data_IF_196245508083
#
_entry.id   IF_196245508083
#
_cell.length_a   1.000
_cell.length_b   1.000
_cell.length_c   1.000
_cell.angle_alpha   90.00
_cell.angle_beta   90.00
_cell.angle_gamma   90.00
#
_symmetry.space_group_name_H-M   'P 1'
#
loop_
_entity.id
_entity.type
_entity.pdbx_description
1 polymer ?
#
# COMPACT_ATOMS: atom_id res chain seq x y z
N UNK A 1 17.22 -4.30 -11.61
CA UNK A 1 17.04 -3.49 -12.37
C UNK A 1 17.12 -3.70 -14.35
N UNK A 2 18.30 -4.18 -14.37
CA UNK A 2 18.21 -4.44 -15.56
C UNK A 2 17.30 -5.39 -16.52
N UNK A 3 16.80 -6.46 -15.88
CA UNK A 3 15.43 -7.12 -16.29
C UNK A 3 14.41 -5.99 -16.67
N UNK A 4 13.81 -5.04 -16.15
CA UNK A 4 13.03 -4.40 -15.82
C UNK A 4 13.38 -3.53 -16.65
N UNK A 5 14.70 -2.66 -17.36
CA UNK A 5 15.16 -2.08 -18.56
C UNK A 5 14.62 -2.84 -19.57
N UNK A 6 15.06 -4.05 -19.56
CA UNK A 6 14.98 -5.01 -20.65
C UNK A 6 13.40 -5.21 -21.05
N UNK A 7 12.63 -5.32 -20.21
CA UNK A 7 10.58 -5.42 -20.58
C UNK A 7 10.17 -4.48 -20.95
N UNK A 8 10.56 -3.21 -20.65
CA UNK A 8 10.19 -2.08 -21.12
C UNK A 8 11.15 -1.45 -21.94
N UNK A 9 12.03 -1.77 -22.54
CA UNK A 9 13.24 -1.68 -23.72
C UNK A 9 13.52 0.08 -23.12
N UNK A 10 13.77 0.49 -22.28
CA UNK A 10 14.27 1.24 -21.93
C UNK A 10 16.21 1.70 -21.65
N UNK A 11 16.30 3.02 -22.42
CA UNK A 11 17.51 3.03 -22.34
C UNK A 11 18.55 3.48 -20.83
N UNK A 12 18.12 3.28 -20.37
CA UNK A 12 18.12 3.63 -18.76
C UNK A 12 16.82 3.74 -17.52
N UNK A 13 16.86 3.20 -16.51
CA UNK A 13 16.14 3.55 -15.24
C UNK A 13 16.26 4.59 -14.71
N UNK A 14 15.39 5.73 -14.98
CA UNK A 14 15.91 7.12 -13.99
C UNK A 14 14.54 7.34 -13.57
N UNK A 15 14.44 6.96 -12.34
CA UNK A 15 13.11 7.54 -11.25
C UNK A 15 13.07 8.59 -10.90
N UNK A 16 11.91 9.18 -11.17
CA UNK A 16 11.75 10.96 -10.21
C UNK A 16 10.67 10.66 -9.58
N UNK A 17 10.12 10.01 -8.99
CA UNK A 17 9.66 9.66 -8.02
C UNK A 17 9.23 8.16 -7.11
N UNK A 18 9.00 8.41 -6.15
CA UNK A 18 8.93 7.40 -5.32
C UNK A 18 7.13 7.03 -4.90
N UNK A 19 6.20 6.31 -4.96
CA UNK A 19 5.59 6.00 -4.75
C UNK A 19 4.93 5.33 -3.50
N UNK A 20 4.60 5.20 -1.92
CA UNK A 20 4.67 4.64 -1.23
C UNK A 20 3.13 4.26 -0.68
N UNK A 21 2.87 2.91 -0.62
CA UNK A 21 1.68 2.21 0.40
C UNK A 21 1.89 3.01 1.97
N UNK A 22 0.88 2.86 2.52
CA UNK A 22 0.85 3.49 4.01
C UNK A 22 0.87 2.49 4.86
N UNK A 23 -0.05 1.70 4.97
CA UNK A 23 -0.16 0.77 6.06
C UNK A 23 0.78 -0.23 5.58
N UNK A 24 1.71 -0.76 6.71
CA UNK A 24 2.95 -2.04 6.39
C UNK A 24 4.05 -1.49 5.99
N UNK A 25 4.20 -0.03 5.22
CA UNK A 25 5.13 0.32 4.95
C UNK A 25 5.98 1.68 5.47
N UNK A 26 5.23 2.42 5.66
CA UNK A 26 5.23 3.84 6.61
C UNK A 26 4.98 3.68 7.90
N UNK A 27 3.66 2.75 8.51
CA UNK A 27 3.45 2.81 9.71
C UNK A 27 3.45 0.95 9.86
N UNK A 28 3.43 0.56 11.40
CA UNK A 28 3.71 -0.54 11.70
C UNK A 28 2.07 -0.79 12.24
N UNK A 29 1.04 -0.80 11.36
CA UNK A 29 -0.55 -0.57 11.71
C UNK A 29 -1.40 -2.00 11.78
N UNK A 30 -0.78 -2.97 10.27
CA UNK A 30 -0.99 -4.32 9.94
C UNK A 30 -1.43 -5.19 11.04
N UNK A 31 -0.27 -5.22 12.33
CA UNK A 31 -1.06 -6.39 13.57
C UNK A 31 -2.67 -5.56 14.17
N UNK A 32 -2.63 -4.27 14.00
CA UNK A 32 -4.31 -3.82 14.34
C UNK A 32 -4.93 -4.09 13.56
N UNK A 33 -4.81 -3.54 12.32
CA UNK A 33 -5.86 -3.69 10.99
C UNK A 33 -6.51 -5.39 11.19
N UNK A 34 -5.73 -6.30 11.67
CA UNK A 34 -5.44 -8.12 11.30
C UNK A 34 -6.50 -8.16 12.68
N UNK A 35 -6.19 -7.42 13.85
CA UNK A 35 -7.96 -7.70 14.97
C UNK A 35 -8.76 -6.96 14.61
N UNK A 36 -8.55 -5.84 14.21
CA UNK A 36 -9.99 -4.92 13.80
C UNK A 36 -10.77 -5.54 12.59
N UNK A 37 -10.10 -6.67 11.69
CA UNK A 37 -10.59 -7.42 10.83
C UNK A 37 -11.59 -8.37 11.58
N UNK A 38 -10.49 -9.21 12.52
CA UNK A 38 -11.31 -10.37 13.40
C UNK A 38 -12.51 -9.82 13.67
N UNK A 39 -12.25 -9.07 15.15
CA UNK A 39 -13.51 -8.42 15.12
C UNK A 39 -14.92 -8.09 15.13
N UNK A 40 -14.53 -7.63 13.96
CA UNK A 40 -15.71 -7.19 12.99
C UNK A 40 -16.22 -7.73 12.55
N UNK A 41 -15.44 -9.12 11.84
CA UNK A 41 -16.14 -9.93 10.70
C UNK A 41 -16.80 -10.94 11.74
N UNK A 42 -16.50 -11.51 13.32
CA UNK A 42 -16.98 -11.88 14.21
C UNK A 42 -18.45 -12.11 14.05
N UNK A 43 -18.78 -10.50 14.17
CA UNK A 43 -20.13 -9.58 14.50
C UNK A 43 -20.50 -9.86 13.75
N UNK A 44 -20.49 -10.23 12.04
CA UNK A 44 -21.52 -10.73 10.77
C UNK A 44 -21.02 -12.56 10.59
N UNK A 45 -21.08 -12.76 11.67
CA UNK A 45 -20.67 -14.44 11.43
C UNK A 45 -19.99 -15.25 10.15
N UNK A 46 -19.03 -14.21 9.95
CA UNK A 46 -18.12 -14.24 9.18
C UNK A 46 -16.57 -14.44 9.66
N UNK A 47 -15.92 -15.62 9.77
CA UNK A 47 -14.58 -16.34 9.91
C UNK A 47 -13.70 -15.50 9.11
N UNK A 48 -12.61 -14.44 9.44
CA UNK A 48 -11.51 -14.05 9.15
C UNK A 48 -10.13 -14.01 9.78
N UNK A 49 -9.42 -14.56 9.77
CA UNK A 49 -7.87 -14.45 10.31
C UNK A 49 -7.03 -14.10 9.76
N UNK A 50 -5.43 -14.17 10.91
CA UNK A 50 -4.77 -12.61 10.67
C UNK A 50 -4.25 -13.09 8.99
N UNK A 51 -3.99 -14.15 8.56
CA UNK A 51 -3.24 -14.27 7.47
C UNK A 51 -4.17 -13.52 5.94
N UNK A 52 -5.56 -14.20 6.55
CA UNK A 52 -6.69 -13.53 5.57
C UNK A 52 -6.62 -12.05 5.38
N UNK A 53 -6.15 -11.11 6.66
CA UNK A 53 -6.40 -9.71 6.49
C UNK A 53 -5.21 -9.28 5.91
N UNK A 54 -3.94 -10.15 5.82
CA UNK A 54 -2.30 -9.40 5.21
C UNK A 54 -3.04 -9.71 3.70
N UNK A 55 -3.81 -10.72 3.31
CA UNK A 55 -4.04 -11.00 1.71
C UNK A 55 -4.63 -10.48 1.49
N UNK A 56 -5.28 -9.49 2.00
CA UNK A 56 -6.51 -8.68 1.22
C UNK A 56 -5.90 -7.44 1.91
N UNK A 57 -5.03 -7.16 2.53
CA UNK A 57 -4.18 -5.99 2.40
C UNK A 57 -4.26 -4.81 1.12
N UNK A 58 -4.41 -3.70 1.15
CA UNK A 58 -4.48 -2.76 0.34
C UNK A 58 -5.50 -2.39 -0.75
N UNK A 59 -6.53 -3.76 -0.59
CA UNK A 59 -7.75 -3.52 -0.96
C UNK A 59 -8.44 -2.95 -0.86
N UNK A 60 -9.42 -1.76 -1.34
CA UNK A 60 -10.64 -0.89 -0.59
C UNK A 60 -11.81 -2.22 0.57
N UNK A 61 -11.57 -1.75 1.62
CA UNK A 61 -12.11 -2.30 2.69
C UNK A 61 -13.73 -2.84 2.38
N UNK A 62 -14.42 -2.01 1.25
CA UNK A 62 -15.77 -3.41 0.87
C UNK A 62 -15.52 -4.10 0.29
N UNK A 63 -14.36 -3.85 -0.46
CA UNK A 63 -14.54 -4.96 -1.17
C UNK A 63 -14.03 -6.41 -1.09
N UNK A 64 -13.36 -6.11 0.03
CA UNK A 64 -12.97 -7.21 0.77
C UNK A 64 -14.38 -7.70 1.56
N UNK A 65 -14.58 -7.20 2.23
CA UNK A 65 -16.03 -7.56 2.97
C UNK A 65 -17.34 -8.18 2.29
N UNK A 66 -17.25 -7.57 0.76
CA UNK A 66 -17.89 -8.10 -0.47
C UNK A 66 -17.80 -9.91 -0.99
N UNK A 67 -16.01 -9.61 -0.72
CA UNK A 67 -15.62 -10.92 -1.31
C UNK A 67 -15.78 -11.92 -0.19
N UNK A 68 -15.35 -11.62 1.20
CA UNK A 68 -15.68 -12.55 1.97
C UNK A 68 -17.35 -13.50 2.50
N UNK A 69 -18.47 -11.72 2.34
CA UNK A 69 -19.91 -12.31 2.57
C UNK A 69 -20.02 -13.29 1.30
N UNK A 70 -19.49 -13.31 -0.20
CA UNK A 70 -19.84 -14.07 -0.97
C UNK A 70 -19.17 -15.53 -0.88
N UNK A 71 -17.62 -15.77 -0.12
CA UNK A 71 -17.12 -16.85 -0.11
C UNK A 71 -17.97 -17.71 1.37
N UNK A 72 -18.33 -17.32 2.02
CA UNK A 72 -18.49 -17.43 3.36
C UNK A 72 -20.16 -18.21 3.36
N UNK A 73 -20.65 -16.60 2.98
CA UNK A 73 -22.50 -16.79 3.47
C UNK A 73 -23.28 -17.04 1.76
N UNK A 74 -22.69 -16.99 0.88
CA UNK A 74 -23.11 -17.24 -0.54
C UNK A 74 -23.78 -16.24 -1.18
N UNK A 75 -23.72 -14.94 -0.78
CA UNK A 75 -24.56 -13.93 -1.14
C UNK A 75 -23.47 -12.93 -1.30
N UNK A 76 -24.61 -12.04 -2.30
CA UNK A 76 -24.13 -10.57 -2.90
C UNK A 76 -24.80 -9.75 -1.38
N UNK A 77 -24.00 -8.79 -1.59
CA UNK A 77 -24.65 -7.35 -0.61
C UNK A 77 -23.98 -6.33 -1.55
N UNK A 78 -24.48 -5.28 -1.56
CA UNK A 78 -24.98 -3.83 -2.11
C UNK A 78 -23.64 -3.39 -1.16
N UNK A 79 -23.31 -2.08 -1.96
CA UNK A 79 -21.89 -0.96 -1.16
C UNK A 79 -22.42 -0.46 0.17
N UNK A 80 -23.78 -0.23 0.31
CA UNK A 80 -24.26 0.42 1.47
C UNK A 80 -23.95 -0.22 2.71
N UNK A 81 -24.48 -1.84 2.48
CA UNK A 81 -24.67 -3.03 3.42
C UNK A 81 -22.94 -3.31 3.87
N UNK A 82 -22.02 -3.43 2.79
CA UNK A 82 -20.28 -3.69 2.98
C UNK A 82 -19.97 -2.21 3.82
N UNK A 83 -20.73 -1.03 3.37
CA UNK A 83 -19.99 0.37 4.45
C UNK A 83 -20.54 0.31 5.35
N UNK A 84 -21.07 -0.35 6.06
CA UNK A 84 -22.36 0.07 7.26
C UNK A 84 -21.03 -1.37 8.00
N UNK A 85 -20.78 -2.60 8.03
CA UNK A 85 -20.08 -3.48 8.15
C UNK A 85 -18.01 -3.30 8.35
N UNK A 86 -18.01 -2.61 7.19
CA UNK A 86 -16.84 -1.61 7.12
C UNK A 86 -16.44 -0.38 8.25
N UNK A 87 -17.80 0.02 8.41
CA UNK A 87 -17.53 1.28 9.44
C UNK A 87 -17.52 0.69 11.25
N UNK A 88 -17.95 -0.65 11.17
CA UNK A 88 -17.48 -1.14 12.39
C UNK A 88 -15.83 -2.31 12.54
N UNK A 89 -15.65 -2.09 11.07
CA UNK A 89 -14.07 -2.24 11.31
C UNK A 89 -13.34 -1.32 11.64
N UNK A 90 -13.56 -0.03 10.95
CA UNK A 90 -12.69 1.66 11.48
C UNK A 90 -13.07 2.03 12.63
N UNK A 91 -14.05 1.65 13.61
CA UNK A 91 -14.15 1.98 14.75
C UNK A 91 -13.72 1.29 15.67
N UNK A 92 -13.66 -0.58 15.11
CA UNK A 92 -12.66 -1.07 16.30
C UNK A 92 -10.85 -0.68 16.28
N UNK A 93 -10.40 -0.22 14.66
CA UNK A 93 -9.15 0.18 14.52
C UNK A 93 -9.00 1.18 15.29
N UNK A 94 -9.84 2.37 15.21
CA UNK A 94 -9.73 3.56 15.92
C UNK A 94 -9.64 3.60 17.08
N UNK A 95 -10.27 2.45 17.95
CA UNK A 95 -9.88 2.51 19.65
C UNK A 95 -8.88 1.58 19.71
N UNK A 96 -7.71 1.37 19.08
CA UNK A 96 -6.97 0.56 19.50
C UNK A 96 -5.36 1.35 19.30
N UNK A 97 -3.74 0.98 20.11
CA UNK A 97 -3.03 1.90 20.09
C UNK A 97 -2.29 2.03 18.85
N UNK A 98 -2.17 3.42 18.66
CA UNK A 98 -1.35 4.18 17.31
C UNK A 98 -0.11 3.48 17.22
N UNK A 99 -0.21 2.73 16.12
CA UNK A 99 0.58 2.53 15.01
C UNK A 99 2.28 3.04 15.22
N UNK A 100 3.27 2.88 15.19
CA UNK A 100 4.53 3.47 15.07
C UNK A 100 4.83 3.16 13.62
N UNK A 101 5.29 4.59 13.49
CA UNK A 101 6.34 4.58 12.00
C UNK A 101 7.15 3.65 12.15
N UNK A 102 7.65 2.77 10.82
CA UNK A 102 8.50 1.75 10.70
C UNK A 102 10.54 2.95 10.86
N UNK A 103 10.88 2.23 11.16
CA UNK A 103 12.54 2.34 11.53
C UNK A 103 12.73 2.48 9.67
N UNK A 104 13.86 3.44 9.65
CA UNK A 104 14.34 3.91 8.18
C UNK A 104 13.33 4.63 7.44
N UNK A 105 11.90 4.69 7.19
CA UNK A 105 11.29 5.35 6.58
C UNK A 105 11.39 6.80 6.35
N UNK A 106 11.69 7.74 7.96
CA UNK A 106 12.44 8.92 7.53
C UNK A 106 13.55 9.46 6.88
N UNK A 107 14.55 8.45 7.06
CA UNK A 107 16.03 8.01 6.33
C UNK A 107 15.89 7.93 4.99
N UNK A 108 14.89 6.60 4.76
CA UNK A 108 14.44 6.47 3.44
C UNK A 108 14.53 7.65 2.13
N UNK A 109 13.17 8.76 2.97
CA UNK A 109 12.51 9.92 2.33
C UNK A 109 13.03 10.95 2.29
N UNK A 110 14.05 11.17 2.93
CA UNK A 110 15.68 12.25 3.38
C UNK A 110 15.99 11.63 1.99
N UNK A 111 16.93 10.80 1.92
CA UNK A 111 17.47 9.78 0.91
C UNK A 111 16.62 10.23 -0.75
N UNK A 112 15.61 9.92 -0.78
CA UNK A 112 14.54 10.28 -2.13
C UNK A 112 14.46 11.60 -2.21
N UNK A 113 14.62 12.56 -1.32
CA UNK A 113 14.66 14.16 -1.44
C UNK A 113 16.06 14.45 -1.89
N UNK A 114 16.83 14.00 -1.44
CA UNK A 114 18.36 14.44 -1.32
C UNK A 114 18.44 13.91 -3.30
N UNK A 115 18.21 13.07 -3.81
CA UNK A 115 18.15 12.72 -5.24
C UNK A 115 17.12 13.43 -5.73
N UNK A 116 16.60 14.44 -5.72
CA UNK A 116 15.75 15.35 -6.46
C UNK A 116 14.37 14.43 -7.04
N UNK A 117 14.02 13.89 -5.52
CA UNK A 117 12.42 12.64 -6.09
C UNK A 117 11.46 13.39 -5.61
N UNK A 118 10.75 13.06 -6.38
CA UNK A 118 8.98 13.49 -5.61
C UNK A 118 8.54 12.05 -4.82
N UNK A 119 8.01 12.62 -3.59
CA UNK A 119 7.38 11.68 -3.37
C UNK A 119 5.80 11.76 -2.99
N UNK A 120 5.28 10.76 -3.14
CA UNK A 120 3.65 10.21 -2.85
C UNK A 120 3.16 9.09 -1.85
N UNK A 121 1.95 9.28 -1.64
CA UNK A 121 1.93 7.96 -1.09
C UNK A 121 0.21 7.54 -1.89
N UNK A 122 -0.04 6.45 -1.64
CA UNK A 122 -1.24 5.75 -2.23
C UNK A 122 -1.43 4.77 -1.17
N UNK A 123 -2.79 4.58 -0.42
CA UNK A 123 -3.51 4.08 0.30
C UNK A 123 -4.48 3.56 -0.17
N UNK A 124 -4.62 2.49 0.10
CA UNK A 124 -6.57 1.99 0.52
C UNK A 124 -7.58 2.84 1.59
N UNK A 125 -7.04 3.66 2.25
CA UNK A 125 -7.80 4.08 3.47
C UNK A 125 -8.47 5.28 2.95
N UNK A 126 -9.28 5.69 2.95
CA UNK A 126 -9.99 7.07 2.73
C UNK A 126 -10.42 8.17 4.28
N UNK A 127 -9.96 7.61 5.41
CA UNK A 127 -10.25 8.07 6.51
C UNK A 127 -9.52 9.26 6.98
N UNK A 128 -10.27 10.08 6.80
CA UNK A 128 -9.47 12.02 7.03
C UNK A 128 -8.88 11.73 8.52
N UNK A 129 -8.86 11.35 9.65
CA UNK A 129 -7.95 10.72 10.55
C UNK A 129 -6.53 10.60 10.06
N UNK A 130 -6.90 9.26 9.32
CA UNK A 130 -5.29 9.17 8.90
C UNK A 130 -4.53 9.89 8.07
N UNK A 131 -4.84 10.62 7.23
CA UNK A 131 -4.58 11.49 6.27
C UNK A 131 -3.78 12.83 7.07
N UNK A 132 -4.79 12.99 7.88
CA UNK A 132 -4.11 14.34 8.99
C UNK A 132 -2.90 13.59 9.73
N UNK A 133 -2.78 12.94 10.24
CA UNK A 133 -1.57 12.02 11.26
C UNK A 133 -0.91 11.86 9.84
N UNK A 134 -0.73 11.35 8.70
CA UNK A 134 0.38 10.96 7.71
C UNK A 134 1.06 12.65 7.56
N UNK A 135 0.40 13.45 7.14
CA UNK A 135 0.97 14.87 6.92
C UNK A 135 1.62 16.02 8.15
N UNK A 136 1.01 15.14 9.36
CA UNK A 136 1.71 15.70 10.68
C UNK A 136 2.87 14.95 11.03
N UNK A 137 2.99 13.52 10.27
CA UNK A 137 4.39 12.85 10.20
C UNK A 137 5.32 12.92 9.29
N UNK A 138 5.06 13.34 8.42
CA UNK A 138 5.90 13.18 6.92
C UNK A 138 5.90 14.55 6.35
N UNK A 139 5.22 16.02 6.43
CA UNK A 139 4.73 16.91 5.61
C UNK A 139 6.23 17.57 5.22
N UNK A 140 7.33 17.47 6.40
CA UNK A 140 8.54 17.96 5.32
C UNK A 140 8.80 17.38 3.94
N UNK A 141 8.13 15.76 3.53
CA UNK A 141 8.26 15.26 2.28
C UNK A 141 7.13 15.07 1.40
N UNK A 142 5.92 15.03 2.26
CA UNK A 142 4.71 15.17 1.45
C UNK A 142 3.83 16.06 1.60
N UNK A 143 2.98 16.28 0.76
CA UNK A 143 1.95 17.43 0.49
C UNK A 143 0.57 16.67 0.42
N UNK A 144 -0.40 17.06 0.57
CA UNK A 144 -2.14 16.22 0.63
C UNK A 144 -2.61 16.19 -0.85
N UNK A 145 -1.49 17.09 -1.79
CA UNK A 145 -1.95 17.04 -3.16
C UNK A 145 -0.95 15.53 -3.58
N UNK A 146 -0.12 14.92 -2.97
CA UNK A 146 0.78 13.94 -3.30
C UNK A 146 0.15 12.33 -3.25
N UNK A 147 -1.04 12.48 -2.17
CA UNK A 147 -2.05 11.30 -1.31
C UNK A 147 -3.26 11.09 -2.44
N UNK A 148 -3.35 9.52 -2.75
CA UNK A 148 -4.26 9.30 -2.89
C UNK A 148 -4.88 7.83 -2.48
N UNK A 149 -5.93 8.85 -2.43
CA UNK A 149 -7.12 7.83 -1.18
C UNK A 149 -8.04 6.77 -1.73
N UNK A 150 -8.58 5.68 -1.14
CA UNK A 150 -9.84 5.22 -1.35
C UNK A 150 -10.57 5.96 -2.59
N UNK A 151 -10.87 6.98 -2.18
CA UNK A 151 -12.07 7.87 -2.82
C UNK A 151 -11.75 8.72 -4.10
N UNK A 152 -9.97 8.56 -4.09
CA UNK A 152 -9.72 9.43 -5.42
C UNK A 152 -10.30 8.31 -6.49
N UNK A 153 -10.20 7.16 -6.50
CA UNK A 153 -10.27 6.24 -7.61
C UNK A 153 -11.70 5.45 -7.40
N UNK A 154 -11.82 4.76 -9.30
CA UNK A 154 -12.90 3.76 -8.70
C UNK A 154 -12.49 1.94 -8.47
N UNK A 155 -11.67 1.59 -9.07
CA UNK A 155 -11.42 0.71 -8.88
C UNK A 155 -9.40 0.42 -7.94
N UNK A 156 -9.82 -0.19 -6.71
CA UNK A 156 -9.19 -0.10 -5.64
C UNK A 156 -7.78 -1.06 -6.16
N UNK A 157 -6.51 -1.33 -5.37
CA UNK A 157 -6.03 -2.59 -5.59
C UNK A 157 -6.66 -3.81 -5.49
N UNK A 158 -5.94 -4.75 -6.30
CA UNK A 158 -4.96 -5.05 -7.07
C UNK A 158 -4.94 -4.17 -8.81
N UNK A 159 -6.49 -3.22 -9.08
CA UNK A 159 -6.08 -2.14 -10.35
C UNK A 159 -5.23 -1.77 -10.13
N UNK A 160 -4.31 -0.94 -11.14
CA UNK A 160 -3.70 -0.50 -11.69
C UNK A 160 -3.98 1.49 -11.47
N UNK A 161 -5.18 1.46 -11.00
CA UNK A 161 -5.51 3.00 -11.13
C UNK A 161 -4.95 3.71 -9.90
N UNK A 162 -5.10 3.56 -8.32
CA UNK A 162 -4.57 4.21 -7.74
C UNK A 162 -3.03 4.58 -8.00
N UNK A 163 -2.02 3.24 -8.22
CA UNK A 163 -0.69 3.91 -8.74
C UNK A 163 -0.61 4.79 -9.91
N UNK A 164 -1.54 4.45 -10.73
CA UNK A 164 -1.32 5.38 -12.03
C UNK A 164 -2.07 6.90 -11.32
N UNK A 165 -3.12 6.79 -10.91
CA UNK A 165 -3.75 8.38 -9.90
C UNK A 165 -2.59 8.99 -9.76
N UNK A 166 -1.69 8.41 -8.15
CA UNK A 166 0.01 8.77 -7.87
C UNK A 166 0.46 9.55 -8.63
N UNK A 167 1.27 8.53 -10.06
CA UNK A 167 1.94 9.05 -10.91
C UNK A 167 1.22 10.50 -11.67
N UNK A 168 0.10 10.53 -12.19
CA UNK A 168 -0.74 11.97 -12.45
C UNK A 168 -0.24 12.70 -11.25
N UNK A 169 -0.67 12.90 -9.98
CA UNK A 169 -0.21 13.96 -8.84
C UNK A 169 1.11 14.28 -8.56
N UNK A 170 1.78 13.36 -8.82
CA UNK A 170 3.48 13.88 -8.83
C UNK A 170 4.10 13.92 -10.07
N UNK A 171 3.61 13.84 -11.49
CA UNK A 171 3.78 14.28 -12.48
C UNK A 171 4.61 13.09 -12.87
N UNK A 172 4.89 12.30 -13.09
CA UNK A 172 5.47 11.41 -13.46
C UNK A 172 5.06 9.93 -14.55
N UNK A 173 5.74 9.35 -15.23
CA UNK A 173 5.13 8.06 -16.44
C UNK A 173 5.64 6.75 -15.15
N UNK A 174 4.78 5.86 -15.29
CA UNK A 174 5.07 4.61 -15.07
C UNK A 174 6.92 4.40 -14.93
N UNK A 175 7.11 3.92 -16.05
CA UNK A 175 9.01 4.13 -15.99
C UNK A 175 9.34 5.26 -15.54
N UNK A 176 9.30 5.77 -14.86
CA UNK A 176 9.96 7.23 -14.03
C UNK A 176 9.57 7.04 -12.39
N UNK A 177 8.58 6.11 -12.43
CA UNK A 177 8.41 5.82 -10.81
C UNK A 177 8.87 4.24 -10.19
N UNK A 178 8.96 4.48 -8.79
CA UNK A 178 9.47 3.83 -7.71
C UNK A 178 8.17 3.39 -7.34
N UNK A 179 7.41 2.00 -6.75
CA UNK A 179 6.41 2.49 -5.84
C UNK A 179 7.19 1.07 -4.85
N UNK A 180 6.66 1.75 -3.78
CA UNK A 180 7.12 0.42 -2.22
C UNK A 180 5.89 0.32 -2.03
N UNK A 181 6.01 -1.09 -1.59
CA UNK A 181 4.85 -1.91 -0.92
C UNK A 181 4.87 -3.01 -0.10
N UNK A 182 3.75 -3.54 0.54
CA UNK A 182 4.03 -4.80 1.36
C UNK A 182 3.44 -5.56 0.73
N UNK A 183 2.12 -5.77 0.26
CA UNK A 183 0.81 -6.50 0.30
C UNK A 183 1.11 -6.87 -1.10
N UNK A 184 0.31 -8.42 -1.03
CA UNK A 184 0.17 -9.09 -2.10
C UNK A 184 -0.47 -8.17 -3.89
N UNK A 185 -1.38 -7.71 -3.02
CA UNK A 185 -2.30 -7.04 -4.08
C UNK A 185 -2.04 -5.42 -4.44
N UNK A 186 -0.94 -4.81 -3.73
CA UNK A 186 -0.39 -3.44 -3.81
C UNK A 186 0.68 -3.68 -4.61
N UNK A 187 1.44 -4.81 -4.75
CA UNK A 187 2.64 -5.12 -5.67
C UNK A 187 1.96 -5.63 -6.76
N UNK A 188 1.02 -6.21 -7.13
CA UNK A 188 0.14 -6.79 -7.86
C UNK A 188 -0.18 -5.09 -8.90
N UNK A 189 -1.00 -4.01 -7.74
CA UNK A 189 -1.49 -2.98 -8.33
C UNK A 189 0.30 -1.97 -9.06
N UNK A 190 0.98 -1.96 -8.34
CA UNK A 190 2.05 -1.34 -9.19
C UNK A 190 3.18 -1.91 -9.96
N UNK A 191 2.84 -2.92 -10.30
CA UNK A 191 3.33 -3.96 -11.29
C UNK A 191 2.37 -3.72 -12.45
N UNK A 192 0.76 -3.72 -12.37
CA UNK A 192 0.02 -3.62 -13.41
C UNK A 192 -0.14 -2.04 -14.22
N UNK A 193 0.44 -1.40 -12.62
CA UNK A 193 0.65 0.24 -13.15
C UNK A 193 1.92 0.48 -14.37
N UNK A 194 2.75 -0.51 -14.20
CA UNK A 194 3.93 -0.73 -15.33
C UNK A 194 5.26 0.34 -14.67
N UNK A 195 5.18 -0.01 -12.89
CA UNK A 195 6.00 0.81 -12.40
C UNK A 195 7.37 -0.27 -11.69
N UNK A 196 8.23 0.09 -11.76
CA UNK A 196 9.47 -0.57 -10.92
C UNK A 196 8.91 -0.89 -9.48
N UNK A 197 8.62 -1.89 -9.18
CA UNK A 197 8.07 -2.16 -7.34
C UNK A 197 8.68 -2.99 -6.98
N UNK A 198 9.46 -2.45 -5.76
CA UNK A 198 9.83 -2.61 -4.55
C UNK A 198 8.90 -3.23 -3.31
N UNK A 199 9.09 -4.08 -3.07
CA UNK A 199 7.85 -5.13 -1.83
C UNK A 199 9.12 -4.83 -0.94
N UNK A 200 8.78 -4.41 0.68
CA UNK A 200 9.04 -4.80 1.74
C UNK A 200 8.32 -5.66 2.08
N UNK A 201 8.81 -6.61 2.63
CA UNK A 201 8.52 -7.72 3.28
C UNK A 201 8.35 -7.46 4.88
N UNK A 202 7.52 -6.82 5.18
CA UNK A 202 6.65 -6.52 6.96
C UNK A 202 5.73 -6.82 7.67
N UNK A 203 5.37 -8.14 7.38
CA UNK A 203 3.97 -9.22 7.55
C UNK A 203 4.78 -10.37 7.60
N UNK A 204 4.27 -11.31 7.95
CA UNK A 204 4.30 -13.13 8.09
C UNK A 204 4.10 -13.73 7.00
N UNK A 205 3.30 -13.17 5.76
CA UNK A 205 3.74 -13.56 4.60
C UNK A 205 5.19 -14.28 4.07
N UNK A 206 5.55 -15.27 2.89
CA UNK A 206 6.07 -15.81 2.89
C UNK A 206 6.71 -14.67 1.58
N UNK A 207 8.00 -14.57 1.05
CA UNK A 207 8.54 -13.63 0.18
C UNK A 207 7.86 -13.88 -1.06
N UNK A 208 7.97 -15.45 -1.18
CA UNK A 208 7.21 -15.95 -2.66
C UNK A 208 5.27 -15.41 -3.06
N UNK A 209 4.84 -14.58 -1.64
CA UNK A 209 3.57 -14.16 -2.23
C UNK A 209 3.94 -12.65 -2.75
N UNK A 210 4.62 -11.92 -2.49
CA UNK A 210 5.15 -10.59 -3.41
C UNK A 210 6.14 -11.39 -4.71
N UNK A 211 6.65 -12.00 -4.59
CA UNK A 211 7.76 -12.10 -5.90
C UNK A 211 6.62 -12.54 -6.89
N UNK A 212 5.47 -13.40 -6.60
CA UNK A 212 4.52 -14.10 -7.49
C UNK A 212 3.44 -13.03 -8.24
N UNK A 213 3.61 -11.84 -7.46
CA UNK A 213 3.28 -10.90 -8.27
C UNK A 213 3.80 -9.87 -8.67
N UNK A 214 4.77 -10.14 -8.99
CA UNK A 214 5.58 -9.58 -9.87
C UNK A 214 6.81 -8.54 -9.52
N UNK A 215 7.23 -8.54 -7.97
CA UNK A 215 7.67 -7.76 -7.66
C UNK A 215 9.55 -7.30 -8.28
N UNK A 216 9.71 -6.31 -8.86
CA UNK A 216 11.27 -6.29 -9.25
C UNK A 216 12.42 -6.62 -7.75
N UNK A 217 11.98 -6.32 -6.85
CA UNK A 217 12.85 -6.91 -5.79
C UNK A 217 12.06 -6.81 -4.63
N UNK A 218 12.52 -7.78 -3.73
CA UNK A 218 12.31 -7.98 -2.26
C UNK A 218 12.68 -7.74 -1.04
N UNK A 219 12.94 -7.00 -0.42
CA UNK A 219 13.45 -6.80 0.78
C UNK A 219 12.96 -7.06 2.27
N UNK A 220 13.58 -7.37 2.75
CA UNK A 220 13.31 -7.78 4.12
C UNK A 220 12.04 -6.66 5.10
N UNK A 221 13.19 -5.84 5.03
CA UNK A 221 11.78 -4.29 5.73
C UNK A 221 12.21 -2.92 5.09
N UNK A 222 12.10 -1.94 5.40
CA UNK A 222 12.25 -0.54 4.88
C UNK A 222 13.08 0.51 5.68
N UNK A 223 14.08 -0.11 6.63
CA UNK A 223 14.98 0.17 7.28
C UNK A 223 16.47 -0.63 6.01
N UNK A 224 16.18 -1.74 6.07
CA UNK A 224 16.83 -2.47 4.68
C UNK A 224 16.98 -1.68 3.36
N UNK A 225 15.36 -1.31 2.74
CA UNK A 225 16.08 -0.66 1.72
C UNK A 225 16.37 0.97 1.85
N UNK A 226 16.03 1.68 2.63
CA UNK A 226 17.02 2.70 3.24
C UNK A 226 18.27 2.47 3.46
N UNK A 227 19.09 1.98 3.71
CA UNK A 227 20.57 1.59 4.02
C UNK A 227 21.33 1.22 2.70
N UNK A 228 20.21 0.69 1.20
CA UNK A 228 21.05 -0.06 0.33
C UNK A 228 20.47 1.09 -0.83
N UNK A 229 19.47 1.71 -0.78
CA UNK A 229 18.90 2.70 -1.40
C UNK A 229 19.61 3.37 -2.67
N UNK A 230 21.01 4.06 -2.35
CA UNK A 230 22.05 4.42 -3.42
C UNK A 230 22.29 2.87 -4.54
N UNK A 231 22.25 1.89 -4.28
CA UNK A 231 22.30 0.86 -5.04
C UNK A 231 20.78 0.82 -6.41
N UNK A 232 19.81 1.28 -5.76
CA UNK A 232 18.63 0.95 -6.67
C UNK A 232 18.45 2.48 -7.62
N UNK A 233 19.26 3.40 -7.24
CA UNK A 233 19.23 4.77 -8.19
C UNK A 233 20.51 5.73 -8.89
N UNK A 234 21.35 4.53 -8.85
CA UNK A 234 22.25 4.36 -9.63
C UNK A 234 22.39 4.95 -11.03
#
# INVERSE_FOLDING_TARGET
IDKYISEHSLGAFRPKAVLFDMDGVLYDSMPNHAVAWQKSMEQFDIHMTADDAYATEGARGVDTIKKMVKAQQHRDIDEEEAQRMYDVKTSIFHEMPVAQIFDGVKELMQKIKECGMKIGVVTGSGQRPLIARLINDFGDFITEERIVTAYDVKNGKPAPDPYLMGMQKVGTKPCETIVVENAPLGVKAGVAAGSFTIAVNSGPLPDSALTEQGANIVMPNIKYLADHWHEIVR
#
